data_IF_377754851621
#
_entry.id   IF_377754851621
#
_cell.length_a   1.000
_cell.length_b   1.000
_cell.length_c   1.000
_cell.angle_alpha   90.00
_cell.angle_beta   90.00
_cell.angle_gamma   90.00
#
_symmetry.space_group_name_H-M   'P 1'
#
loop_
_entity.id
_entity.type
_entity.pdbx_description
1 polymer ?
#
# COMPACT_ATOMS: atom_id res chain seq x y z
N UNK A 1 1.91 24.88 -5.49
CA UNK A 1 2.38 23.23 -5.60
C UNK A 1 3.36 22.71 -5.88
N UNK A 2 3.85 22.21 -4.56
CA UNK A 2 4.79 21.50 -4.52
C UNK A 2 5.48 20.04 -4.38
N UNK A 3 6.41 19.21 -4.87
CA UNK A 3 6.52 18.20 -4.40
C UNK A 3 7.44 17.45 -3.48
N UNK A 4 6.82 17.36 -2.27
CA UNK A 4 7.70 16.98 -1.58
C UNK A 4 8.50 15.24 -1.66
N UNK A 5 9.71 14.61 -1.37
CA UNK A 5 10.47 13.66 -1.50
C UNK A 5 11.38 13.60 -0.62
N UNK A 6 11.06 12.07 0.13
CA UNK A 6 11.31 11.63 1.01
C UNK A 6 12.15 10.09 0.82
N UNK A 7 13.16 10.20 0.98
CA UNK A 7 13.97 8.89 0.70
C UNK A 7 14.43 8.25 1.87
N UNK A 8 14.16 6.88 1.80
CA UNK A 8 14.27 5.43 2.90
C UNK A 8 15.48 4.74 2.44
N UNK A 9 16.26 4.72 3.42
CA UNK A 9 17.61 3.98 3.17
C UNK A 9 17.02 2.57 4.00
N UNK A 10 17.48 1.83 3.42
CA UNK A 10 17.32 0.41 3.92
C UNK A 10 18.13 -0.05 5.18
N UNK A 11 19.06 0.33 5.07
CA UNK A 11 20.51 0.17 5.76
C UNK A 11 20.30 -2.08 6.40
N UNK A 12 20.33 -2.41 7.35
CA UNK A 12 20.50 -3.88 7.82
C UNK A 12 19.11 -3.94 7.78
N UNK A 13 17.95 -3.65 7.70
CA UNK A 13 16.09 -3.62 7.41
C UNK A 13 15.93 -4.14 7.06
N UNK A 14 15.28 -5.29 7.04
CA UNK A 14 13.86 -6.41 6.47
C UNK A 14 13.62 -4.94 5.02
N UNK A 15 13.52 -5.85 3.60
CA UNK A 15 12.95 -5.04 2.58
C UNK A 15 11.50 -4.69 3.10
N UNK A 16 11.37 -2.89 2.75
CA UNK A 16 10.20 -1.72 2.87
C UNK A 16 9.70 -2.52 4.46
N UNK A 17 10.57 -2.30 5.38
CA UNK A 17 10.22 -2.05 6.81
C UNK A 17 10.26 -0.66 7.06
N UNK A 18 10.76 -0.06 6.44
CA UNK A 18 10.55 1.90 6.92
C UNK A 18 9.65 2.43 6.28
N UNK A 19 9.24 1.50 5.57
CA UNK A 19 8.02 1.60 4.32
C UNK A 19 6.49 2.22 4.59
N UNK A 20 6.31 0.91 5.95
CA UNK A 20 5.05 1.11 6.31
C UNK A 20 4.78 2.32 7.91
N UNK A 21 5.85 2.98 8.60
CA UNK A 21 5.72 3.85 9.37
C UNK A 21 5.94 5.41 8.17
N UNK A 22 6.20 4.88 7.69
CA UNK A 22 6.68 6.74 6.48
C UNK A 22 5.35 6.79 6.12
N UNK A 23 4.72 5.77 5.10
CA UNK A 23 3.61 5.62 4.61
C UNK A 23 2.29 6.25 5.43
N UNK A 24 2.42 5.56 6.73
CA UNK A 24 1.47 6.13 7.63
C UNK A 24 1.35 7.64 8.20
N UNK A 25 2.83 8.34 8.58
CA UNK A 25 3.21 9.83 8.91
C UNK A 25 2.75 10.97 7.88
N UNK A 26 2.80 10.28 6.85
CA UNK A 26 2.26 11.09 5.45
C UNK A 26 0.90 11.09 5.17
N UNK A 27 0.28 9.68 5.28
CA UNK A 27 -1.05 10.22 5.07
C UNK A 27 -2.17 10.97 6.68
N UNK A 28 -1.15 10.90 7.85
CA UNK A 28 -2.01 11.91 8.67
C UNK A 28 -1.06 13.19 8.15
N UNK A 29 0.14 13.41 8.16
CA UNK A 29 0.55 14.81 7.45
C UNK A 29 -0.36 15.35 6.47
N UNK A 30 -1.07 14.21 5.13
CA UNK A 30 -1.86 15.13 4.30
C UNK A 30 -3.59 14.87 5.10
N UNK A 31 -3.54 14.76 5.99
CA UNK A 31 -5.07 14.87 6.38
C UNK A 31 -5.78 13.57 6.00
N UNK A 32 -5.55 12.40 5.52
CA UNK A 32 -5.74 11.50 5.07
C UNK A 32 -6.38 10.30 6.17
N UNK A 33 -5.38 10.17 6.95
CA UNK A 33 -5.72 9.53 8.22
C UNK A 33 -6.89 9.55 8.61
N UNK A 34 -7.59 8.57 9.00
CA UNK A 34 -9.36 8.78 9.74
C UNK A 34 -8.84 8.37 11.13
N UNK A 35 -9.66 8.44 12.24
CA UNK A 35 -9.30 8.40 13.70
C UNK A 35 -9.91 6.49 13.48
N UNK A 36 -10.83 6.50 12.37
CA UNK A 36 -11.71 5.33 12.74
C UNK A 36 -11.11 4.18 12.08
N UNK A 37 -10.95 3.14 12.34
CA UNK A 37 -10.80 1.88 11.58
C UNK A 37 -11.69 1.78 10.01
N UNK A 38 -11.23 1.18 9.07
CA UNK A 38 -11.70 0.88 7.71
C UNK A 38 -12.26 -0.34 7.94
N UNK A 39 -12.83 -1.20 7.11
CA UNK A 39 -13.29 -2.11 6.70
C UNK A 39 -12.24 -3.15 6.33
N UNK A 40 -11.97 -4.48 7.09
CA UNK A 40 -11.18 -5.32 6.55
C UNK A 40 -10.73 -5.90 5.35
N UNK A 41 -9.77 -5.55 4.48
CA UNK A 41 -9.94 -5.87 3.54
C UNK A 41 -9.91 -6.92 2.71
N UNK A 42 -10.35 -7.50 1.67
CA UNK A 42 -10.83 -9.10 1.22
C UNK A 42 -9.01 -9.78 0.61
N UNK A 43 -9.20 -10.98 1.13
CA UNK A 43 -7.73 -10.97 1.14
C UNK A 43 -7.99 -11.66 -0.16
N UNK A 44 -7.00 -10.97 -1.02
CA UNK A 44 -6.68 -11.26 -2.33
C UNK A 44 -5.39 -11.73 -2.75
N UNK A 45 -5.93 -12.76 -3.42
CA UNK A 45 -4.91 -14.11 -3.45
C UNK A 45 -3.32 -13.15 -4.52
N UNK A 46 -2.76 -12.49 -3.49
CA UNK A 46 -1.33 -12.40 -4.96
C UNK A 46 -0.58 -13.23 -4.75
N UNK A 47 -1.07 -14.31 -4.83
CA UNK A 47 0.01 -15.80 -4.98
C UNK A 47 -0.21 -16.32 -6.44
N UNK A 48 -1.21 -15.85 -6.97
CA UNK A 48 -1.63 -16.62 -8.48
C UNK A 48 -0.97 -15.79 -9.51
N UNK A 49 -0.39 -14.79 -9.43
CA UNK A 49 0.00 -14.07 -10.44
C UNK A 49 -0.53 -12.83 -10.89
N UNK A 50 -0.26 -11.32 -10.45
CA UNK A 50 -0.72 -10.07 -11.21
C UNK A 50 -1.85 -10.01 -11.52
N UNK A 51 -2.51 -9.27 -9.82
CA UNK A 51 -3.56 -8.86 -10.04
C UNK A 51 -3.90 -7.24 -9.73
N UNK A 52 -4.08 -6.60 -10.55
CA UNK A 52 -4.43 -5.70 -10.79
C UNK A 52 -5.39 -5.12 -10.67
N UNK A 53 -5.79 -4.74 -9.38
CA UNK A 53 -7.58 -3.88 -9.08
C UNK A 53 -7.13 -2.44 -9.30
N UNK A 54 -8.11 -1.98 -9.61
CA UNK A 54 -8.15 -0.76 -9.92
C UNK A 54 -9.78 -0.23 -9.50
N UNK A 55 -9.62 0.80 -8.65
CA UNK A 55 -11.23 1.29 -8.27
C UNK A 55 -11.73 1.73 -9.27
N UNK A 56 -13.08 1.39 -9.58
CA UNK A 56 -14.12 1.97 -10.90
C UNK A 56 -14.45 3.26 -10.34
N UNK A 57 -14.57 3.61 -8.92
CA UNK A 57 -14.99 4.68 -8.38
C UNK A 57 -14.34 5.91 -8.09
N UNK A 58 -14.56 7.13 -8.39
CA UNK A 58 -14.00 8.37 -8.27
C UNK A 58 -13.51 8.26 -6.74
N UNK A 59 -11.74 8.67 -6.43
CA UNK A 59 -11.92 8.61 -4.74
C UNK A 59 -11.87 10.11 -4.39
N UNK A 60 -12.89 10.13 -3.55
CA UNK A 60 -13.55 11.44 -2.92
C UNK A 60 -12.33 11.83 -1.83
N UNK A 61 -11.07 12.52 -2.39
CA UNK A 61 -10.32 13.23 -1.45
C UNK A 61 -8.94 12.40 -2.13
N UNK A 62 -8.60 11.06 -1.54
CA UNK A 62 -7.08 10.63 -1.85
C UNK A 62 -7.34 9.10 -2.52
N UNK A 63 -6.39 9.02 -3.48
CA UNK A 63 -6.27 7.97 -4.28
C UNK A 63 -4.69 7.52 -4.36
N UNK A 64 -4.61 6.16 -3.59
CA UNK A 64 -3.47 5.49 -3.34
C UNK A 64 -3.14 4.47 -4.99
N UNK A 65 -1.75 4.53 -4.92
CA UNK A 65 -1.56 3.57 -5.89
C UNK A 65 0.07 2.45 -5.37
N UNK A 66 -0.34 1.27 -5.35
CA UNK A 66 1.22 0.64 -4.78
C UNK A 66 1.29 -0.34 -5.26
N UNK A 67 2.68 -0.25 -5.97
CA UNK A 67 3.55 -1.24 -6.46
C UNK A 67 4.69 -1.64 -5.82
N UNK A 68 5.10 -2.58 -5.93
CA UNK A 68 6.41 -3.63 -5.39
C UNK A 68 5.67 -4.86 -5.05
N UNK A 69 7.06 -5.79 -4.02
CA UNK A 69 6.78 -6.96 -3.07
C UNK A 69 5.31 -7.41 -2.88
N UNK A 70 4.96 -8.46 -3.12
CA UNK A 70 3.88 -8.85 -2.88
C UNK A 70 3.46 -9.19 -1.68
N UNK A 71 4.24 -9.22 -0.66
CA UNK A 71 4.17 -9.08 0.90
C UNK A 71 3.96 -7.69 1.16
N UNK A 72 4.54 -7.13 0.70
CA UNK A 72 4.68 -5.65 1.06
C UNK A 72 4.16 -4.52 1.00
N UNK A 73 3.47 -4.63 -0.49
CA UNK A 73 1.72 -4.43 -1.04
C UNK A 73 0.51 -4.89 -0.25
N UNK A 74 0.74 -5.76 -0.01
CA UNK A 74 -0.52 -6.57 0.90
C UNK A 74 -0.36 -5.92 2.33
N UNK A 75 0.73 -5.75 3.06
CA UNK A 75 0.88 -5.11 4.54
C UNK A 75 0.53 -3.48 4.20
N UNK A 76 0.84 -2.83 3.11
CA UNK A 76 0.54 -1.69 3.34
C UNK A 76 -0.82 -1.12 3.27
N UNK A 77 -1.62 -2.06 1.75
CA UNK A 77 -2.99 -2.25 1.86
C UNK A 77 -3.93 -2.29 3.08
N UNK A 78 -3.49 -3.39 4.03
CA UNK A 78 -4.02 -3.61 4.99
C UNK A 78 -4.08 -2.09 5.79
N UNK A 79 -3.17 -1.53 5.89
CA UNK A 79 -2.66 -0.77 6.65
C UNK A 79 -3.26 0.54 6.44
N UNK A 80 -3.25 0.82 4.66
CA UNK A 80 -4.36 2.24 4.13
C UNK A 80 -5.91 1.75 4.68
N UNK A 81 -7.01 0.94 4.47
CA UNK A 81 -7.82 0.72 4.61
C UNK A 81 -8.13 0.13 5.93
N UNK A 82 -7.29 -0.73 6.47
CA UNK A 82 -8.06 -0.98 8.39
C UNK A 82 -7.59 -0.05 9.07
N UNK A 83 -5.94 0.58 9.55
CA UNK A 83 -5.43 0.91 10.15
C UNK A 83 -6.17 2.90 9.89
N UNK A 84 -6.43 3.13 9.02
CA UNK A 84 -6.65 4.46 8.32
C UNK A 84 -7.74 5.06 7.88
N UNK A 85 -8.58 4.10 7.93
CA UNK A 85 -9.92 4.25 7.25
C UNK A 85 -9.86 4.91 5.79
N UNK A 86 -8.81 4.70 5.01
CA UNK A 86 -9.23 4.94 3.28
C UNK A 86 -9.89 4.10 2.84
N UNK A 87 -10.55 4.47 2.34
CA UNK A 87 -11.88 3.50 1.22
C UNK A 87 -11.14 2.35 0.60
N UNK A 88 -11.65 1.54 0.60
CA UNK A 88 -11.21 0.56 0.03
C UNK A 88 -11.09 0.50 -1.70
N UNK A 89 -11.93 1.29 -2.62
CA UNK A 89 -12.19 1.97 -3.62
C UNK A 89 -11.49 3.06 -4.05
N UNK A 90 -10.59 3.65 -2.66
CA UNK A 90 -9.15 4.15 -3.53
C UNK A 90 -7.93 3.81 -3.24
N UNK A 91 -7.69 2.98 -2.97
CA UNK A 91 -6.50 2.15 -3.18
C UNK A 91 -6.29 1.02 -4.32
N UNK A 92 -5.12 1.06 -5.26
CA UNK A 92 -5.59 0.64 -6.29
C UNK A 92 -4.23 -0.26 -5.68
N UNK A 93 -3.98 -1.69 -5.95
CA UNK A 93 -2.23 -1.74 -5.65
C UNK A 93 -1.66 -3.15 -6.80
N UNK A 94 -0.40 -3.63 -6.99
CA UNK A 94 0.25 -4.37 -7.87
C UNK A 94 0.79 -5.18 -7.42
N UNK A 95 0.98 -6.66 -7.08
CA UNK A 95 2.60 -7.08 -6.67
C UNK A 95 3.14 -8.08 -7.83
N UNK A 96 4.52 -7.00 -8.45
CA UNK A 96 5.32 -7.44 -8.87
C UNK A 96 6.07 -8.24 -9.01
N UNK A 97 6.67 -8.60 -7.73
CA UNK A 97 7.31 -9.73 -7.06
C UNK A 97 7.61 -10.36 -5.75
N UNK A 98 7.93 -11.05 -5.77
CA UNK A 98 7.75 -11.86 -4.13
C UNK A 98 9.32 -12.71 -3.95
N UNK A 99 9.54 -12.32 -2.85
CA UNK A 99 11.08 -12.67 -1.78
C UNK A 99 10.67 -14.44 -1.82
N UNK A 100 11.68 -14.94 -2.17
CA UNK A 100 11.40 -16.53 -1.79
C UNK A 100 11.06 -17.20 -3.37
N UNK A 101 10.50 -15.98 -4.24
CA UNK A 101 10.01 -16.69 -5.42
C UNK A 101 11.04 -15.99 -6.79
N UNK A 102 11.36 -17.48 -7.19
CA UNK A 102 11.80 -16.68 -8.29
C UNK A 102 10.55 -16.94 -9.50
N UNK A 103 10.67 -15.75 -10.45
CA UNK A 103 10.50 -15.82 -11.47
C UNK A 103 10.66 -16.86 -12.20
N UNK A 104 9.74 -18.25 -12.75
CA UNK A 104 9.85 -19.14 -13.17
C UNK A 104 10.63 -19.01 -14.30
N UNK A 105 11.78 -19.94 -14.46
CA UNK A 105 12.91 -20.28 -15.88
C UNK A 105 12.18 -20.44 -17.05
#
# INVERSE_FOLDING_TARGET
>A
AGVEVRWLVRGERARGEALGPAVHAALCELGVAKPTPGQEPDDVDLESGLIWEVPEARADGCYAWLAGEAGMVKKLRRRLVRDLGVPRTSVAFMGYWRVGAAEGG
#
